data_IF_957492936978
#
_entry.id   IF_957492936978
#
_cell.length_a   1.000
_cell.length_b   1.000
_cell.length_c   1.000
_cell.angle_alpha   90.00
_cell.angle_beta   90.00
_cell.angle_gamma   90.00
#
_symmetry.space_group_name_H-M   'P 1'
#
loop_
_entity.id
_entity.type
_entity.pdbx_description
1 polymer ?
#
# COMPACT_ATOMS: atom_id res chain seq x y z
N UNK A 1 6.42 -10.69 -1.91
CA UNK A 1 6.46 -9.27 -3.03
C UNK A 1 4.86 -9.23 -3.12
N UNK A 2 5.19 -7.22 -2.55
CA UNK A 2 4.06 -7.23 -2.58
C UNK A 2 4.32 -5.74 -3.65
N UNK A 3 3.18 -5.29 -4.80
CA UNK A 3 3.59 -4.15 -5.44
C UNK A 3 2.01 -3.97 -5.18
N UNK A 4 1.81 -2.37 -4.93
CA UNK A 4 0.72 -1.64 -4.55
C UNK A 4 0.93 -0.37 -6.17
N UNK A 5 -0.75 -0.13 -7.07
CA UNK A 5 -0.60 0.70 -7.62
C UNK A 5 -1.64 1.40 -7.41
N UNK A 6 -2.00 2.49 -7.21
CA UNK A 6 -3.36 3.25 -7.07
C UNK A 6 -3.25 4.56 -8.20
N UNK A 7 -4.54 5.04 -8.14
CA UNK A 7 -4.97 6.28 -8.96
C UNK A 7 -4.93 7.40 -7.82
N UNK A 8 -5.25 7.63 -6.62
CA UNK A 8 -4.77 8.46 -5.69
C UNK A 8 -4.80 7.64 -4.52
N UNK A 9 -3.86 8.26 -3.56
CA UNK A 9 -3.81 7.95 -2.04
C UNK A 9 -4.02 8.95 -1.24
N UNK A 10 -4.16 8.70 0.25
CA UNK A 10 -4.69 9.79 0.88
C UNK A 10 -3.50 10.28 1.57
N UNK A 11 -3.21 11.46 2.05
CA UNK A 11 -1.57 11.51 2.57
C UNK A 11 -1.26 10.94 4.04
N UNK A 12 -2.09 11.05 4.08
CA UNK A 12 -2.34 10.19 6.08
C UNK A 12 -1.81 8.81 5.27
N UNK A 13 -2.42 7.94 4.53
CA UNK A 13 -2.21 6.39 4.59
C UNK A 13 -0.50 6.40 3.39
N UNK A 14 -0.40 7.42 2.01
CA UNK A 14 0.50 7.54 1.85
C UNK A 14 2.06 7.57 2.86
N UNK A 15 1.94 8.62 3.91
CA UNK A 15 2.97 8.28 4.83
C UNK A 15 3.03 6.72 5.84
N UNK A 16 1.75 6.50 5.78
CA UNK A 16 2.12 5.10 6.29
C UNK A 16 2.33 4.38 5.73
N UNK A 17 2.44 4.15 4.08
CA UNK A 17 3.00 3.14 3.18
C UNK A 17 4.62 3.05 3.45
N UNK A 18 5.18 4.72 3.24
CA UNK A 18 6.33 4.38 3.46
C UNK A 18 7.38 3.51 4.66
N UNK A 19 6.22 2.98 5.41
CA UNK A 19 6.95 2.19 6.91
C UNK A 19 7.30 0.47 6.45
N UNK A 20 6.31 0.47 5.28
CA UNK A 20 6.26 -0.90 4.68
C UNK A 20 6.90 -0.99 3.61
N UNK A 21 7.01 0.26 2.57
CA UNK A 21 6.81 -0.04 1.06
C UNK A 21 7.83 1.24 0.73
N UNK A 22 8.61 0.93 -0.38
CA UNK A 22 9.39 2.02 -1.25
C UNK A 22 8.80 2.89 -2.32
N UNK A 23 8.18 3.86 -2.46
CA UNK A 23 7.91 5.05 -3.49
C UNK A 23 8.34 4.50 -4.87
N UNK A 24 8.37 3.77 -5.88
CA UNK A 24 9.79 3.69 -6.92
C UNK A 24 8.90 5.41 -8.40
N UNK A 25 7.87 5.24 -8.02
CA UNK A 25 7.44 5.99 -9.07
C UNK A 25 5.91 6.86 -8.20
N UNK A 26 5.59 8.07 -8.86
CA UNK A 26 4.47 8.25 -8.23
C UNK A 26 3.47 7.67 -8.20
N UNK A 27 2.51 6.76 -6.45
CA UNK A 27 2.07 6.08 -6.00
C UNK A 27 2.04 4.94 -7.01
N UNK A 28 3.39 4.06 -7.23
CA UNK A 28 4.11 2.96 -7.21
C UNK A 28 4.69 2.71 -6.25
N UNK A 29 4.29 1.44 -5.28
CA UNK A 29 4.89 0.97 -4.14
C UNK A 29 5.32 -0.66 -4.20
N UNK A 30 6.71 -0.56 -3.70
CA UNK A 30 7.31 -1.98 -3.96
C UNK A 30 7.52 -2.09 -2.39
N UNK A 31 6.63 -3.40 -2.31
CA UNK A 31 7.74 -3.85 -0.93
C UNK A 31 8.20 -5.55 -1.02
N UNK A 32 9.81 -5.65 -0.19
CA UNK A 32 10.08 -7.61 0.15
C UNK A 32 9.65 -8.13 1.46
N UNK A 33 8.48 -7.61 1.78
CA UNK A 33 7.93 -8.08 3.21
C UNK A 33 7.47 -9.69 2.89
N UNK A 34 7.55 -10.26 4.25
CA UNK A 34 6.92 -11.62 4.68
C UNK A 34 5.81 -11.71 4.10
N UNK A 35 5.32 -13.21 4.05
CA UNK A 35 3.87 -13.10 3.65
C UNK A 35 2.79 -12.90 4.90
N UNK A 36 3.26 -13.47 6.29
CA UNK A 36 2.86 -13.08 7.52
C UNK A 36 2.15 -11.70 7.34
N UNK A 37 3.55 -10.76 6.98
CA UNK A 37 3.09 -9.37 7.36
C UNK A 37 2.26 -8.54 6.22
N UNK A 38 2.53 -9.31 5.14
CA UNK A 38 1.86 -8.71 3.92
C UNK A 38 -0.05 -9.06 3.94
N UNK A 39 -0.45 -10.11 4.42
CA UNK A 39 -1.64 -10.14 4.11
C UNK A 39 -2.31 -9.53 5.40
N UNK A 40 -1.73 -8.47 6.33
CA UNK A 40 -1.86 -7.53 7.63
C UNK A 40 -2.18 -6.49 6.88
N UNK A 41 -1.03 -6.26 6.16
CA UNK A 41 -0.89 -4.91 5.36
C UNK A 41 -1.56 -4.71 3.91
N UNK A 42 -2.02 -5.62 3.21
CA UNK A 42 -3.26 -5.56 2.38
C UNK A 42 -3.81 -5.63 2.35
N UNK A 43 -5.09 -6.23 3.66
CA UNK A 43 -5.91 -6.17 4.17
C UNK A 43 -6.37 -4.83 4.90
N UNK A 44 -5.22 -3.91 5.71
CA UNK A 44 -5.43 -2.56 5.87
C UNK A 44 -5.74 -1.54 5.00
N UNK A 45 -4.79 -1.69 3.60
CA UNK A 45 -5.31 -1.26 2.64
C UNK A 45 -6.57 -0.62 1.81
N UNK A 46 -6.55 -2.42 1.76
CA UNK A 46 -7.81 -2.31 1.71
C UNK A 46 -9.26 -1.54 2.33
N UNK A 47 -8.84 -2.21 3.55
CA UNK A 47 -9.88 -1.40 4.78
C UNK A 47 -10.05 0.28 4.42
N UNK A 48 -9.00 0.65 3.98
CA UNK A 48 -8.84 2.02 3.59
C UNK A 48 -9.15 2.78 1.83
N UNK A 49 -9.36 2.13 1.37
CA UNK A 49 -9.34 2.18 0.14
C UNK A 49 -10.54 2.41 -0.15
N UNK A 50 -11.72 2.94 -1.13
CA UNK A 50 -12.92 3.48 -1.67
C UNK A 50 -12.80 2.54 -2.70
N UNK A 51 -13.64 1.55 -2.78
CA UNK A 51 -13.76 0.82 -4.61
C UNK A 51 -15.25 1.62 -4.81
N UNK A 52 -14.95 2.02 -6.19
CA UNK A 52 -15.62 2.74 -6.81
C UNK A 52 -16.53 1.60 -7.23
N UNK A 53 -17.49 0.89 -7.07
CA UNK A 53 -18.37 0.43 -6.99
C UNK A 53 -19.37 0.85 -8.36
#
# INVERSE_FOLDING_TARGET
>A
MVVVIAEQIPDAIRGKMKLWFIELKPNVFVSGINDHVAKKVVDYLFSKSTFLS
#
